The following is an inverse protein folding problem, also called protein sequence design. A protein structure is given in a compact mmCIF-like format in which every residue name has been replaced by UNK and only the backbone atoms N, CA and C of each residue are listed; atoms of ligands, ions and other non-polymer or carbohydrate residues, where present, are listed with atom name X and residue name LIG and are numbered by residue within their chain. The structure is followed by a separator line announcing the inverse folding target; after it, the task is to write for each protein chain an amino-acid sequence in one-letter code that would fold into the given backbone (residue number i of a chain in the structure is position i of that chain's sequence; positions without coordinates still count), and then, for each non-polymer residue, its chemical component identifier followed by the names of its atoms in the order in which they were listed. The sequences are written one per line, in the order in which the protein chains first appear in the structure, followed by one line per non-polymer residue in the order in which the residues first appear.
data_IF_843127711672
#
_entry.id   IF_843127711672
#
_cell.length_a   1.000
_cell.length_b   1.000
_cell.length_c   1.000
_cell.angle_alpha   90.00
_cell.angle_beta   90.00
_cell.angle_gamma   90.00
#
_symmetry.space_group_name_H-M   'P 1'
#
loop_
_entity.id
_entity.type
_entity.pdbx_description
1 polymer ?
#
# COMPACT_ATOMS: atom_id res chain seq x y z
N UNK A 1 -38.25 13.13 5.44
CA UNK A 1 -36.95 12.82 4.59
C UNK A 1 -36.32 11.46 3.92
N UNK A 2 -37.26 10.52 3.69
CA UNK A 2 -36.93 9.42 2.64
C UNK A 2 -37.61 9.68 1.46
N UNK A 3 -38.95 10.94 1.17
CA UNK A 3 -39.17 11.24 0.14
C UNK A 3 -38.10 12.53 -0.81
N UNK A 4 -37.07 13.28 0.21
CA UNK A 4 -36.44 14.25 -0.43
C UNK A 4 -34.68 13.01 -0.96
N UNK A 5 -34.69 12.11 -0.07
CA UNK A 5 -33.64 11.44 -0.48
C UNK A 5 -33.89 11.03 -2.10
N UNK A 6 -34.92 10.11 -1.88
CA UNK A 6 -35.59 9.80 -3.21
C UNK A 6 -35.51 10.41 -4.41
N UNK A 7 -36.13 11.79 -3.95
CA UNK A 7 -36.38 12.79 -5.36
C UNK A 7 -34.66 13.31 -6.02
N UNK A 8 -33.83 13.23 -4.53
CA UNK A 8 -32.13 13.23 -5.00
C UNK A 8 -31.51 12.32 -5.97
N UNK A 9 -31.66 11.21 -5.33
CA UNK A 9 -31.66 10.07 -5.99
C UNK A 9 -31.42 9.71 -7.46
N UNK A 10 -33.21 10.32 -7.30
CA UNK A 10 -33.76 9.97 -9.01
C UNK A 10 -33.20 10.87 -9.86
N UNK A 11 -33.22 12.29 -9.09
CA UNK A 11 -32.26 13.37 -10.02
C UNK A 11 -30.91 12.81 -10.48
N UNK A 12 -30.36 12.60 -9.64
CA UNK A 12 -28.49 12.15 -10.04
C UNK A 12 -28.64 11.22 -10.35
N UNK A 13 -29.55 10.31 -10.41
CA UNK A 13 -29.88 8.79 -11.51
C UNK A 13 -29.80 9.80 -13.23
N UNK A 14 -30.73 10.42 -13.19
CA UNK A 14 -31.16 10.91 -14.36
C UNK A 14 -29.95 11.72 -15.07
N UNK A 15 -29.10 12.29 -13.93
CA UNK A 15 -27.89 13.53 -14.82
C UNK A 15 -26.65 12.31 -15.14
N UNK A 16 -26.33 10.57 -14.39
CA UNK A 16 -25.84 9.87 -14.67
C UNK A 16 -26.44 8.98 -16.10
N UNK A 17 -27.36 9.33 -16.33
CA UNK A 17 -27.86 8.37 -17.62
C UNK A 17 -27.74 9.28 -18.60
N UNK A 18 -27.75 10.76 -18.70
CA UNK A 18 -27.77 12.06 -19.48
C UNK A 18 -26.24 11.72 -19.84
N UNK A 19 -25.30 11.60 -19.25
CA UNK A 19 -24.21 11.10 -19.43
C UNK A 19 -23.28 10.09 -20.17
N UNK A 20 -24.05 9.33 -20.14
CA UNK A 20 -23.42 7.20 -20.51
C UNK A 20 -23.66 7.76 -22.24
N UNK A 21 -22.90 6.88 -23.18
CA UNK A 21 -22.04 5.94 -22.22
C UNK A 21 -20.66 6.81 -21.73
N UNK A 22 -20.61 6.43 -20.43
CA UNK A 22 -19.49 6.88 -20.03
C UNK A 22 -17.76 5.85 -20.58
N UNK A 23 -16.68 6.53 -21.14
CA UNK A 23 -15.65 6.10 -21.36
C UNK A 23 -15.47 5.34 -20.71
N UNK A 24 -15.13 3.75 -21.15
CA UNK A 24 -14.77 2.79 -20.34
C UNK A 24 -13.49 2.62 -19.72
N UNK A 25 -12.38 3.38 -19.90
CA UNK A 25 -11.20 3.63 -19.03
C UNK A 25 -11.84 4.39 -17.95
N UNK A 26 -12.64 5.88 -18.38
CA UNK A 26 -13.06 6.32 -16.67
C UNK A 26 -14.03 5.86 -16.21
N UNK A 27 -14.94 4.57 -16.44
CA UNK A 27 -15.83 3.84 -16.02
C UNK A 27 -14.85 2.99 -15.11
N UNK A 28 -14.08 2.79 -15.46
CA UNK A 28 -12.89 1.25 -14.81
C UNK A 28 -12.18 2.05 -13.54
N UNK A 29 -11.80 3.01 -13.54
CA UNK A 29 -11.24 3.71 -12.41
C UNK A 29 -12.10 4.05 -11.75
N UNK A 30 -13.24 4.71 -11.81
CA UNK A 30 -14.75 4.78 -10.67
C UNK A 30 -14.84 3.28 -10.16
N UNK A 31 -15.39 2.22 -10.93
CA UNK A 31 -15.46 1.32 -10.62
C UNK A 31 -14.12 0.25 -9.95
N UNK A 32 -13.33 0.99 -10.39
CA UNK A 32 -11.71 0.09 -9.29
C UNK A 32 -12.12 0.63 -7.77
N UNK A 33 -12.34 1.87 -7.87
CA UNK A 33 -12.19 2.85 -6.12
C UNK A 33 -13.41 1.78 -5.46
N UNK A 34 -14.98 1.43 -6.01
CA UNK A 34 -15.54 1.04 -5.58
C UNK A 34 -15.34 -0.27 -5.11
N UNK A 35 -14.77 -1.24 -6.07
CA UNK A 35 -14.24 -2.58 -5.75
C UNK A 35 -13.09 -2.52 -4.77
N UNK A 36 -12.09 -1.85 -4.35
CA UNK A 36 -11.59 -1.52 -3.10
C UNK A 36 -11.87 -1.58 -2.56
N UNK A 37 -13.06 -0.64 -2.09
CA UNK A 37 -13.80 0.19 -0.98
C UNK A 37 -14.42 -1.06 -0.43
N UNK A 38 -15.19 -1.33 -1.40
CA UNK A 38 -16.49 -2.51 -1.36
C UNK A 38 -15.53 -3.88 -0.88
N UNK A 39 -14.67 -4.27 -1.26
CA UNK A 39 -14.13 -5.20 -0.75
C UNK A 39 -13.45 -5.19 1.01
N UNK A 40 -12.56 -3.54 1.19
CA UNK A 40 -12.05 -3.63 2.44
C UNK A 40 -13.25 -3.77 2.99
N UNK A 41 -14.21 -2.59 3.32
CA UNK A 41 -15.58 -2.01 4.03
C UNK A 41 -16.60 -3.13 4.28
N UNK A 42 -16.54 -4.11 3.55
CA UNK A 42 -17.60 -5.48 3.64
C UNK A 42 -16.64 -6.70 4.18
N UNK A 43 -15.31 -6.79 3.93
CA UNK A 43 -15.19 -8.05 5.38
C UNK A 43 -14.34 -7.34 6.73
N UNK A 44 -13.96 -5.96 6.32
CA UNK A 44 -13.70 -5.52 7.98
C UNK A 44 -14.74 -5.75 9.12
N UNK A 45 -16.06 -5.33 8.04
CA UNK A 45 -17.09 -5.04 8.90
C UNK A 45 -17.40 -6.28 9.70
N UNK A 46 -16.80 -7.95 9.19
CA UNK A 46 -16.96 -9.15 9.82
C UNK A 46 -15.54 -9.52 10.43
N UNK A 47 -14.91 -8.53 10.77
CA UNK A 47 -13.57 -8.86 11.51
C UNK A 47 -12.67 -8.78 10.63
N UNK A 48 -12.31 -8.99 9.48
CA UNK A 48 -11.22 -9.03 8.72
C UNK A 48 -10.10 -8.14 8.89
N UNK A 49 -9.05 -8.61 8.88
CA UNK A 49 -7.57 -7.67 9.90
C UNK A 49 -7.00 -6.83 8.80
N UNK A 50 -7.02 -7.50 7.70
CA UNK A 50 -6.43 -6.51 6.80
C UNK A 50 -6.72 -5.18 6.56
N UNK A 51 -5.69 -3.76 6.52
CA UNK A 51 -5.64 -2.43 6.31
C UNK A 51 -6.07 -2.56 5.13
N UNK A 52 -7.34 -1.18 4.77
CA UNK A 52 -7.15 -1.08 3.28
C UNK A 52 -5.93 -0.98 2.62
N UNK A 53 -4.63 -0.65 3.02
CA UNK A 53 -3.84 -0.59 2.12
C UNK A 53 -3.11 -2.17 2.04
N UNK A 54 -2.81 -2.92 2.63
CA UNK A 54 -3.04 -4.38 2.76
C UNK A 54 -4.03 -5.08 1.54
N UNK A 55 -5.05 -4.70 1.98
CA UNK A 55 -6.16 -5.26 0.97
C UNK A 55 -5.79 -4.50 -0.55
N UNK A 56 -5.82 -3.17 -0.90
CA UNK A 56 -5.27 -3.17 -2.07
C UNK A 56 -4.01 -3.42 -2.93
N UNK A 57 -2.97 -3.80 -1.84
CA UNK A 57 -1.90 -4.12 -2.26
C UNK A 57 -1.83 -5.89 -2.85
N UNK A 58 -3.00 -6.52 -1.94
CA UNK A 58 -3.32 -8.02 -2.46
C UNK A 58 -4.08 -7.72 -3.28
N UNK A 59 -5.48 -7.14 -3.50
CA UNK A 59 -6.02 -7.24 -4.92
C UNK A 59 -5.40 -6.61 -6.20
N UNK A 60 -3.80 -5.86 -6.22
CA UNK A 60 -3.74 -5.40 -7.54
C UNK A 60 -2.25 -5.99 -7.50
N UNK A 61 -1.54 -6.41 -6.87
CA UNK A 61 -0.72 -7.01 -7.00
C UNK A 61 -0.37 -8.32 -6.38
N UNK A 62 -1.55 -8.98 -6.11
CA UNK A 62 -1.00 -10.09 -5.22
C UNK A 62 -0.47 -10.60 -4.23
N UNK A 63 0.16 -9.00 -3.73
CA UNK A 63 1.06 -9.77 -2.10
C UNK A 63 0.15 -9.82 -1.10
N UNK A 64 0.89 -10.64 -0.09
CA UNK A 64 0.40 -10.84 1.28
C UNK A 64 0.56 -10.14 1.97
N UNK A 65 0.34 -9.65 3.14
CA UNK A 65 0.36 -8.90 4.26
C UNK A 65 1.10 -9.92 4.97
N UNK A 66 2.79 -9.20 5.68
CA UNK A 66 3.33 -10.01 6.35
C UNK A 66 2.75 -10.64 7.94
N UNK A 67 2.22 -11.31 8.80
CA UNK A 67 2.10 -11.63 10.18
C UNK A 67 0.02 -11.62 10.02
N UNK A 68 -0.31 -11.36 8.91
CA UNK A 68 -1.83 -11.41 8.61
C UNK A 68 -2.46 -12.91 8.51
N UNK A 69 -3.14 -13.31 9.17
CA UNK A 69 -4.01 -14.97 8.70
C UNK A 69 -4.10 -14.68 7.04
N UNK A 70 -3.96 -15.80 6.67
CA UNK A 70 -4.34 -16.39 5.44
C UNK A 70 -5.28 -16.70 5.31
N UNK A 71 -6.49 -16.90 5.94
CA UNK A 71 -7.79 -16.28 6.00
C UNK A 71 -8.49 -15.29 5.61
N UNK A 72 -8.01 -14.55 6.03
CA UNK A 72 -8.28 -12.55 6.00
C UNK A 72 -8.05 -12.17 4.49
N UNK A 73 -6.63 -12.95 3.75
CA UNK A 73 -6.87 -12.78 2.13
C UNK A 73 -7.46 -13.75 1.54
N UNK A 74 -7.60 -14.97 2.10
CA UNK A 74 -8.61 -15.89 1.21
C UNK A 74 -10.41 -15.11 1.27
N UNK A 75 -11.11 -14.36 2.46
CA UNK A 75 -12.59 -13.88 2.41
C UNK A 75 -11.89 -12.52 1.77
N UNK A 76 -11.26 -11.83 1.38
CA UNK A 76 -10.91 -10.83 0.21
C UNK A 76 -10.75 -11.27 -0.91
N UNK A 77 -9.83 -12.50 -1.74
CA UNK A 77 -9.88 -12.45 -2.69
C UNK A 77 -11.81 -13.70 -2.98
N UNK A 78 -12.36 -14.17 -2.03
CA UNK A 78 -13.17 -14.78 -2.40
C UNK A 78 -15.08 -13.91 -2.59
N UNK A 79 -14.76 -12.64 -1.84
CA UNK A 79 -15.43 -11.54 -2.19
C UNK A 79 -15.31 -10.88 -3.25
N UNK A 80 -13.93 -11.08 -3.36
CA UNK A 80 -13.71 -10.14 -4.79
C UNK A 80 -14.18 -10.79 -5.96
N UNK A 81 -14.20 -12.13 -5.89
CA UNK A 81 -14.70 -13.14 -6.85
C UNK A 81 -15.92 -12.92 -7.65
N UNK A 82 -16.83 -12.93 -6.10
CA UNK A 82 -18.65 -12.72 -6.34
C UNK A 82 -18.58 -11.46 -6.88
N UNK A 83 -17.68 -10.10 -6.63
CA UNK A 83 -17.96 -8.86 -7.37
C UNK A 83 -17.87 -9.11 -8.77
N UNK A 84 -16.56 -9.60 -8.91
CA UNK A 84 -16.72 -9.65 -10.57
C UNK A 84 -17.49 -10.77 -11.02
N UNK A 85 -18.12 -11.99 -10.93
CA UNK A 85 -19.38 -12.71 -11.35
C UNK A 85 -20.63 -11.71 -10.97
N UNK A 86 -20.96 -10.97 -10.24
CA UNK A 86 -21.85 -10.11 -10.17
C UNK A 86 -21.78 -9.18 -11.66
N UNK A 87 -20.40 -8.31 -11.76
CA UNK A 87 -20.39 -7.61 -12.75
C UNK A 87 -20.74 -8.26 -14.04
N UNK A 88 -20.34 -9.91 -14.15
CA UNK A 88 -20.29 -10.21 -15.43
C UNK A 88 -22.11 -10.88 -15.33
N UNK A 89 -23.03 -10.95 -14.34
CA UNK A 89 -24.24 -10.73 -14.05
C UNK A 89 -24.88 -9.69 -14.74
N UNK A 90 -24.72 -8.69 -14.37
CA UNK A 90 -24.95 -7.37 -14.67
C UNK A 90 -24.89 -7.40 -16.14
N UNK A 91 -23.97 -7.37 -16.65
CA UNK A 91 -23.13 -7.15 -18.45
C UNK A 91 -24.16 -8.31 -19.39
N UNK A 92 -24.42 -9.55 -18.47
CA UNK A 92 -24.94 -11.11 -19.31
C UNK A 92 -26.66 -10.65 -19.15
N UNK A 93 -27.41 -9.88 -18.02
CA UNK A 93 -28.68 -9.45 -17.92
C UNK A 93 -29.12 -10.78 -17.60
N UNK A 94 -28.24 -11.70 -17.27
CA UNK A 94 -28.37 -12.93 -15.67
C UNK A 94 -29.67 -12.95 -14.81
N UNK A 95 -30.46 -13.40 -14.88
CA UNK A 95 -31.60 -13.62 -13.44
C UNK A 95 -31.03 -13.87 -12.15
N UNK A 96 -30.94 -13.25 -11.11
CA UNK A 96 -30.89 -13.89 -9.67
C UNK A 96 -31.70 -15.32 -9.36
N UNK A 97 -30.95 -16.36 -8.83
CA UNK A 97 -31.55 -17.43 -8.81
C UNK A 97 -31.08 -17.92 -7.62
N UNK A 98 -31.76 -19.10 -6.81
CA UNK A 98 -30.81 -19.80 -5.50
C UNK A 98 -29.88 -20.31 -5.68
N UNK A 99 -29.57 -20.90 -6.99
CA UNK A 99 -28.37 -21.51 -7.17
C UNK A 99 -27.41 -20.58 -7.34
N UNK A 100 -27.71 -19.63 -7.91
CA UNK A 100 -26.86 -18.04 -8.37
C UNK A 100 -26.36 -18.04 -6.33
N UNK A 101 -27.39 -17.46 -5.98
CA UNK A 101 -26.88 -16.82 -4.43
C UNK A 101 -26.12 -17.71 -3.89
N UNK A 102 -26.10 -19.36 -4.04
CA UNK A 102 -25.56 -20.55 -3.26
C UNK A 102 -24.16 -20.47 -3.71
N UNK A 103 -24.29 -19.84 -5.59
CA UNK A 103 -22.52 -19.67 -5.66
C UNK A 103 -21.93 -18.90 -5.33
N UNK A 104 -22.66 -17.42 -5.00
CA UNK A 104 -22.03 -16.58 -4.24
C UNK A 104 -21.15 -16.49 -3.01
N UNK A 105 -22.28 -17.38 -1.99
CA UNK A 105 -21.69 -17.75 -1.06
C UNK A 105 -20.49 -19.01 -0.90
N UNK A 106 -20.85 -19.41 -1.95
CA UNK A 106 -19.38 -20.42 -2.15
C UNK A 106 -18.25 -19.38 -2.28
N UNK A 107 -18.39 -18.50 -3.48
CA UNK A 107 -16.78 -17.78 -3.35
C UNK A 107 -16.12 -17.12 -2.67
N UNK A 108 -17.41 -16.11 -1.45
CA UNK A 108 -17.37 -15.55 -0.72
C UNK A 108 -16.54 -16.32 0.34
N UNK A 109 -16.96 -17.28 0.88
CA UNK A 109 -16.23 -18.27 2.04
C UNK A 109 -15.50 -19.49 1.84
N UNK A 110 -15.10 -20.23 0.53
CA UNK A 110 -14.12 -20.38 -0.12
C UNK A 110 -14.08 -21.97 0.63
N UNK A 111 -13.82 -22.64 1.21
CA UNK A 111 -13.39 -23.98 1.45
C UNK A 111 -14.19 -24.17 2.75
N UNK A 112 -14.77 -25.32 3.10
CA UNK A 112 -15.51 -25.99 4.44
C UNK A 112 -14.54 -25.56 5.72
N UNK A 113 -14.47 -25.60 6.29
CA UNK A 113 -13.74 -24.62 7.69
C UNK A 113 -15.18 -24.99 9.11
N UNK A 114 -14.19 -25.86 10.26
CA UNK A 114 -14.81 -25.82 11.49
C UNK A 114 -14.76 -24.36 12.56
N UNK A 115 -15.80 -23.91 13.40
CA UNK A 115 -15.80 -23.01 13.89
C UNK A 115 -16.87 -23.61 15.55
N UNK A 116 -16.34 -22.93 16.51
CA UNK A 116 -17.09 -23.46 17.41
C UNK A 116 -18.41 -22.36 17.84
N UNK A 117 -18.88 -23.56 18.55
CA UNK A 117 -20.47 -22.61 18.81
C UNK A 117 -20.88 -23.40 20.22
N UNK A 118 -22.20 -23.09 20.19
CA UNK A 118 -22.90 -23.22 21.37
C UNK A 118 -23.86 -24.40 21.12
N UNK A 119 -24.02 -25.04 22.17
CA UNK A 119 -25.47 -25.99 22.21
C UNK A 119 -26.53 -25.10 22.54
N UNK A 120 -27.89 -25.64 22.72
CA UNK A 120 -29.01 -24.86 23.48
C UNK A 120 -28.57 -24.65 25.38
N UNK A 121 -28.01 -25.67 25.66
CA UNK A 121 -27.68 -26.00 26.78
C UNK A 121 -26.43 -24.76 27.41
N UNK A 122 -25.75 -24.38 26.18
CA UNK A 122 -24.59 -22.95 26.46
C UNK A 122 -23.47 -23.71 26.37
N UNK A 123 -23.15 -25.47 26.14
CA UNK A 123 -22.00 -25.99 26.18
C UNK A 123 -21.58 -25.51 25.03
N UNK A 124 -20.02 -25.70 25.03
CA UNK A 124 -19.02 -25.57 23.82
C UNK A 124 -19.28 -26.79 22.50
N UNK A 125 -19.06 -26.16 21.84
CA UNK A 125 -19.30 -27.51 20.44
C UNK A 125 -18.67 -26.98 19.31
N UNK A 126 -18.42 -28.03 18.07
CA UNK A 126 -18.03 -27.29 16.60
C UNK A 126 -18.85 -27.50 16.21
N UNK A 127 -18.95 -26.26 15.32
CA UNK A 127 -19.67 -26.82 13.71
C UNK A 127 -18.96 -26.71 12.48
N UNK A 128 -19.00 -27.82 11.28
CA UNK A 128 -18.60 -27.32 10.60
C UNK A 128 -19.69 -26.45 9.35
N UNK A 129 -18.78 -25.74 8.99
CA UNK A 129 -19.42 -24.63 7.39
C UNK A 129 -19.17 -25.02 6.47
N UNK A 130 -20.15 -25.45 5.59
CA UNK A 130 -20.35 -25.93 4.26
C UNK A 130 -20.78 -24.78 3.10
N UNK A 131 -19.78 -23.98 1.89
CA UNK A 131 -20.04 -22.89 1.87
C UNK A 131 -20.84 -23.27 0.57
N UNK A 132 -22.22 -22.93 0.16
CA UNK A 132 -23.05 -23.13 -0.69
C UNK A 132 -24.39 -23.42 0.10
N UNK A 133 -24.36 -24.19 1.26
CA UNK A 133 -25.13 -25.01 1.56
C UNK A 133 -25.72 -24.09 2.50
N UNK A 134 -27.41 -23.90 3.11
CA UNK A 134 -28.22 -23.87 3.86
C UNK A 134 -27.88 -24.26 5.30
N UNK A 135 -27.85 -23.44 6.20
CA UNK A 135 -28.07 -24.10 7.34
C UNK A 135 -29.15 -25.35 7.58
N UNK A 136 -28.33 -26.50 8.66
CA UNK A 136 -28.99 -27.44 9.61
C UNK A 136 -29.29 -27.46 10.39
N UNK A 137 -28.97 -26.33 11.10
CA UNK A 137 -29.25 -26.03 12.67
C UNK A 137 -29.28 -24.63 12.95
N UNK A 138 -30.36 -24.31 14.09
CA UNK A 138 -30.04 -22.68 14.14
C UNK A 138 -29.00 -21.79 14.70
N UNK A 139 -29.08 -21.21 13.90
CA UNK A 139 -27.83 -19.57 13.95
C UNK A 139 -28.31 -18.27 14.77
N UNK A 140 -29.21 -18.54 15.67
CA UNK A 140 -29.90 -17.49 16.59
C UNK A 140 -28.71 -16.52 17.34
N UNK A 141 -28.23 -15.23 17.09
CA UNK A 141 -27.57 -14.70 18.25
C UNK A 141 -27.83 -13.87 19.19
N UNK A 142 -26.56 -14.08 20.38
CA UNK A 142 -27.22 -13.37 21.41
C UNK A 142 -26.98 -11.75 20.74
N UNK A 143 -27.80 -10.78 21.48
CA UNK A 143 -27.73 -9.70 21.20
C UNK A 143 -26.62 -8.75 22.17
N UNK A 144 -26.46 -7.69 21.84
CA UNK A 144 -25.76 -6.99 23.28
C UNK A 144 -26.53 -6.53 24.39
N UNK A 145 -27.77 -7.08 24.00
CA UNK A 145 -28.94 -6.35 25.75
C UNK A 145 -29.13 -7.71 26.55
N UNK A 146 -27.73 -9.11 25.99
CA UNK A 146 -28.35 -10.54 26.37
C UNK A 146 -29.52 -11.31 25.86
N UNK A 147 -30.94 -10.74 24.89
CA UNK A 147 -31.41 -11.70 24.66
C UNK A 147 -31.36 -11.80 23.28
N UNK A 148 -31.97 -13.32 23.06
CA UNK A 148 -31.46 -14.03 21.98
C UNK A 148 -32.15 -13.50 20.63
N UNK A 149 -31.67 -13.20 19.45
CA UNK A 149 -32.56 -12.92 18.01
C UNK A 149 -32.32 -14.02 17.11
N UNK A 150 -33.69 -14.19 17.40
CA UNK A 150 -34.27 -15.31 16.60
C UNK A 150 -33.97 -15.30 14.91
N UNK A 151 -33.71 -15.96 13.76
CA UNK A 151 -33.76 -16.06 12.44
C UNK A 151 -35.02 -17.20 11.96
N UNK A 152 -34.74 -17.39 11.14
CA UNK A 152 -35.76 -18.15 9.97
C UNK A 152 -34.89 -19.58 10.72
N UNK A 153 -35.82 -20.82 11.38
CA UNK A 153 -35.60 -22.14 11.42
C UNK A 153 -34.62 -22.94 10.40
N UNK A 154 -34.07 -23.63 10.37
CA UNK A 154 -33.73 -24.35 9.32
C UNK A 154 -34.15 -25.24 8.08
N UNK A 155 -35.55 -25.85 8.93
CA UNK A 155 -36.19 -26.35 8.03
C UNK A 155 -37.50 -25.46 6.92
N UNK A 156 -37.34 -24.37 7.29
CA UNK A 156 -38.19 -23.37 6.40
C UNK A 156 -37.64 -22.67 5.58
N UNK A 157 -36.37 -21.97 5.86
CA UNK A 157 -34.78 -21.71 5.23
C UNK A 157 -35.33 -21.73 3.39
N UNK A 158 -35.57 -23.13 3.04
CA UNK A 158 -35.74 -23.26 1.73
C UNK A 158 -36.78 -22.34 0.91
N UNK A 159 -38.01 -22.44 1.87
CA UNK A 159 -39.89 -22.11 1.54
C UNK A 159 -39.34 -20.62 1.48
N UNK A 160 -38.53 -19.89 2.77
CA UNK A 160 -38.68 -18.48 2.76
C UNK A 160 -37.42 -17.47 1.55
N UNK A 161 -36.77 -18.48 1.32
CA UNK A 161 -35.39 -18.30 0.03
C UNK A 161 -36.35 -18.54 -1.50
N UNK A 162 -37.36 -18.95 -1.31
CA UNK A 162 -38.10 -19.30 -2.81
C UNK A 162 -39.16 -18.07 -2.59
N UNK A 163 -39.62 -18.07 -1.55
CA UNK A 163 -40.90 -16.70 -1.53
C UNK A 163 -40.05 -15.13 -1.43
N UNK A 164 -38.55 -15.27 -1.06
CA UNK A 164 -38.21 -13.94 -1.30
C UNK A 164 -37.60 -13.68 -2.87
N UNK A 165 -37.34 -14.94 -3.19
CA UNK A 165 -36.87 -14.51 -4.82
C UNK A 165 -38.25 -14.23 -5.55
N UNK A 166 -39.30 -14.96 -5.48
CA UNK A 166 -40.82 -15.05 -6.03
C UNK A 166 -41.08 -13.57 -5.46
N UNK A 167 -40.72 -12.92 -4.42
CA UNK A 167 -41.43 -11.53 -4.12
C UNK A 167 -40.45 -10.50 -4.82
N UNK A 168 -39.44 -10.96 -5.18
CA UNK A 168 -37.86 -9.80 -5.94
C UNK A 168 -38.51 -9.58 -7.18
N UNK A 169 -38.54 -11.24 -7.52
CA UNK A 169 -39.21 -11.14 -9.24
C UNK A 169 -40.37 -10.22 -9.77
N UNK A 170 -41.51 -10.76 -8.60
CA UNK A 170 -42.77 -9.65 -9.09
C UNK A 170 -42.55 -8.32 -9.05
N UNK A 171 -41.96 -7.88 -8.37
CA UNK A 171 -41.93 -6.32 -7.89
C UNK A 171 -40.82 -5.68 -8.95
N UNK A 172 -39.67 -6.84 -9.08
CA UNK A 172 -38.87 -6.29 -10.58
C UNK A 172 -39.57 -6.12 -11.95
N UNK A 173 -40.14 -7.43 -12.23
CA UNK A 173 -40.98 -7.74 -13.30
C UNK A 173 -42.30 -5.88 -13.65
N UNK A 174 -43.06 -5.76 -12.58
CA UNK A 174 -44.01 -5.04 -12.59
C UNK A 174 -43.13 -3.48 -12.20
N UNK A 175 -42.04 -3.32 -12.08
CA UNK A 175 -41.97 -2.48 -11.62
C UNK A 175 -42.60 -1.48 -10.45
N UNK A 176 -43.37 -1.43 -9.34
CA UNK A 176 -43.78 -1.40 -8.19
C UNK A 176 -43.19 -0.53 -7.14
N UNK A 177 -41.91 -0.79 -7.01
CA UNK A 177 -41.04 -0.02 -6.38
C UNK A 177 -40.10 0.49 -6.79
N UNK A 178 -39.50 1.72 -5.98
CA UNK A 178 -38.21 2.26 -6.56
C UNK A 178 -37.31 1.34 -5.84
N UNK A 179 -36.07 1.34 -7.17
CA UNK A 179 -34.79 0.40 -6.89
C UNK A 179 -34.12 0.71 -5.57
N UNK A 180 -34.36 1.73 -5.02
CA UNK A 180 -33.76 1.96 -3.70
C UNK A 180 -34.60 0.84 -2.77
N UNK A 181 -35.84 1.21 -2.76
CA UNK A 181 -36.70 0.68 -1.75
C UNK A 181 -36.36 -1.02 -2.05
N UNK A 182 -36.50 -1.45 -2.97
CA UNK A 182 -36.33 -2.97 -3.55
C UNK A 182 -35.12 -3.53 -3.38
N UNK A 183 -34.32 -3.02 -3.18
CA UNK A 183 -32.59 -3.52 -3.07
C UNK A 183 -32.56 -3.02 -1.04
N UNK A 184 -32.85 -2.81 -0.66
CA UNK A 184 -32.93 -2.31 1.12
C UNK A 184 -34.07 -3.24 1.09
N UNK A 185 -34.96 -3.75 0.84
CA UNK A 185 -35.92 -4.76 1.45
C UNK A 185 -35.49 -6.19 1.30
N UNK A 186 -34.93 -6.05 -0.08
CA UNK A 186 -34.21 -7.17 -0.51
C UNK A 186 -33.25 -8.25 0.52
N UNK A 187 -32.34 -6.93 1.01
CA UNK A 187 -31.26 -6.77 2.35
C UNK A 187 -31.73 -7.54 3.33
N UNK A 188 -32.88 -6.55 3.54
CA UNK A 188 -33.41 -6.85 5.21
C UNK A 188 -34.23 -8.17 5.22
N UNK A 189 -35.17 -8.53 4.36
CA UNK A 189 -35.47 -10.09 4.29
C UNK A 189 -34.64 -10.90 4.29
N UNK A 190 -33.43 -10.78 3.32
CA UNK A 190 -32.42 -12.21 3.17
C UNK A 190 -31.54 -12.01 4.99
N UNK A 191 -31.15 -11.29 5.58
CA UNK A 191 -30.51 -10.92 6.76
C UNK A 191 -31.25 -11.40 7.56
N UNK A 192 -32.60 -11.28 7.70
CA UNK A 192 -33.89 -12.00 8.56
C UNK A 192 -33.91 -13.40 8.31
N UNK A 193 -33.65 -13.69 7.39
CA UNK A 193 -33.92 -14.92 6.63
C UNK A 193 -32.76 -15.98 7.63
N UNK A 194 -31.13 -14.96 7.10
CA UNK A 194 -30.06 -15.83 7.60
C UNK A 194 -29.47 -17.15 7.42
N UNK A 195 -30.18 -17.66 5.77
CA UNK A 195 -30.20 -18.69 5.23
C UNK A 195 -29.11 -19.78 5.61
N UNK A 196 -27.95 -19.29 6.03
CA UNK A 196 -26.53 -19.70 5.83
C UNK A 196 -25.62 -19.41 7.02
N UNK A 197 -25.00 -20.75 7.48
CA UNK A 197 -23.98 -20.81 8.69
C UNK A 197 -22.84 -19.76 8.94
N UNK A 198 -22.38 -19.24 8.08
CA UNK A 198 -21.97 -17.37 8.27
C UNK A 198 -22.28 -16.63 6.66
N UNK A 199 -21.31 -15.55 6.62
CA UNK A 199 -20.84 -14.75 5.41
C UNK A 199 -22.72 -14.07 5.20
N UNK A 200 -23.37 -14.52 5.67
CA UNK A 200 -24.96 -13.70 5.84
C UNK A 200 -24.54 -11.98 5.27
N UNK A 201 -23.89 -11.19 6.21
CA UNK A 201 -23.73 -9.97 6.12
C UNK A 201 -23.25 -9.69 5.23
N UNK A 202 -22.07 -9.96 4.40
CA UNK A 202 -21.18 -10.61 3.38
C UNK A 202 -22.36 -10.58 1.80
N UNK A 203 -22.92 -11.46 2.20
CA UNK A 203 -24.04 -11.81 1.02
C UNK A 203 -25.41 -10.76 0.80
N UNK A 204 -25.65 -10.83 2.07
CA UNK A 204 -27.05 -9.27 2.07
C UNK A 204 -26.47 -7.89 0.97
N UNK A 205 -25.26 -7.67 1.46
CA UNK A 205 -24.49 -6.29 0.34
C UNK A 205 -24.41 -6.61 -1.20
N UNK A 206 -23.97 -7.81 -0.54
CA UNK A 206 -23.21 -8.32 -2.31
C UNK A 206 -24.80 -8.26 -3.05
N UNK A 207 -26.37 -9.17 -2.41
CA UNK A 207 -27.20 -8.97 -3.43
C UNK A 207 -27.68 -7.60 -2.89
N UNK A 208 -27.70 -7.02 -2.24
CA UNK A 208 -28.19 -5.53 -2.39
C UNK A 208 -27.68 -4.93 -3.70
N UNK A 209 -26.20 -4.69 -3.94
CA UNK A 209 -25.64 -4.13 -5.02
C UNK A 209 -26.03 -4.60 -6.03
N UNK A 210 -26.19 -5.90 -6.27
CA UNK A 210 -26.31 -6.86 -7.42
C UNK A 210 -27.58 -6.31 -7.95
N UNK A 211 -28.58 -6.07 -7.00
CA UNK A 211 -30.44 -5.37 -7.62
C UNK A 211 -29.73 -3.89 -8.22
N UNK A 212 -29.18 -2.73 -7.55
CA UNK A 212 -28.61 -1.54 -7.49
C UNK A 212 -28.50 -1.72 -8.80
N UNK A 213 -27.25 -2.54 -9.44
CA UNK A 213 -26.35 -2.43 -10.54
C UNK A 213 -27.31 -3.14 -11.75
N UNK A 214 -27.81 -3.91 -11.60
CA UNK A 214 -29.08 -4.31 -12.36
C UNK A 214 -29.58 -3.47 -13.12
N UNK A 215 -30.48 -1.98 -12.46
CA UNK A 215 -30.73 -1.06 -12.80
C UNK A 215 -30.12 0.25 -12.97
N UNK A 216 -28.83 -0.11 -12.99
CA UNK A 216 -28.33 1.12 -13.52
C UNK A 216 -27.46 2.06 -12.31
N UNK A 217 -27.59 1.54 -11.57
CA UNK A 217 -27.26 2.34 -10.46
C UNK A 217 -25.97 1.64 -9.72
N UNK A 218 -24.94 2.99 -9.63
CA UNK A 218 -23.71 2.70 -8.82
C UNK A 218 -23.71 1.43 -7.92
N UNK A 219 -23.01 0.99 -6.54
CA UNK A 219 -23.04 -0.09 -5.84
C UNK A 219 -22.76 0.86 -4.61
N UNK A 220 -23.38 0.39 -3.08
CA UNK A 220 -23.15 1.33 -2.07
C UNK A 220 -22.30 0.48 -1.43
N UNK A 221 -21.16 1.34 -0.92
CA UNK A 221 -20.56 1.21 0.04
C UNK A 221 -20.42 1.57 1.11
N UNK A 222 -20.96 0.46 2.68
CA UNK A 222 -21.06 0.96 3.73
C UNK A 222 -19.41 0.95 4.27
N UNK A 223 -19.14 1.85 4.86
CA UNK A 223 -17.94 2.55 5.38
C UNK A 223 -17.86 1.47 7.00
N UNK A 224 -16.85 0.81 6.96
CA UNK A 224 -16.56 0.44 8.25
C UNK A 224 -16.73 1.41 9.49
N UNK A 225 -16.36 2.71 9.15
CA UNK A 225 -16.55 3.64 10.29
C UNK A 225 -17.91 3.94 10.78
N UNK A 226 -18.72 3.99 9.72
CA UNK A 226 -19.85 4.07 10.13
C UNK A 226 -21.00 2.62 10.23
N UNK A 227 -20.05 1.52 10.46
CA UNK A 227 -20.56 0.63 11.02
C UNK A 227 -22.02 0.44 11.84
N UNK A 228 -21.55 1.12 12.97
CA UNK A 228 -22.37 1.42 13.94
C UNK A 228 -24.03 2.12 13.79
N UNK A 229 -24.33 3.10 12.86
CA UNK A 229 -25.35 3.49 11.94
C UNK A 229 -26.01 2.39 10.96
N UNK A 230 -25.24 1.85 10.44
CA UNK A 230 -25.77 0.65 9.78
C UNK A 230 -26.69 0.11 10.65
N UNK A 231 -25.99 -0.85 11.62
CA UNK A 231 -26.95 -1.80 12.75
C UNK A 231 -27.59 -1.29 13.33
N UNK A 232 -27.64 0.17 13.43
CA UNK A 232 -28.48 0.79 14.27
C UNK A 232 -30.09 1.09 13.77
N UNK A 233 -29.65 1.22 12.03
CA UNK A 233 -30.49 1.01 11.51
C UNK A 233 -31.34 -0.50 11.05
N UNK A 234 -30.60 -1.83 11.05
CA UNK A 234 -30.89 -2.50 10.73
C UNK A 234 -32.29 -3.05 12.04
N UNK A 235 -31.21 -2.60 13.64
CA UNK A 235 -32.02 -3.10 14.53
C UNK A 235 -33.83 -2.18 14.69
N UNK A 236 -33.55 -1.05 14.33
CA UNK A 236 -34.82 -0.39 13.86
C UNK A 236 -35.86 -1.13 13.15
N UNK A 237 -35.37 -1.44 12.30
CA UNK A 237 -35.87 -2.25 10.88
C UNK A 237 -36.60 -3.59 11.97
N UNK A 238 -35.88 -4.20 12.87
CA UNK A 238 -36.24 -5.43 13.52
C UNK A 238 -37.26 -4.89 14.24
N UNK A 239 -37.50 -4.00 15.04
CA UNK A 239 -38.59 -3.30 15.94
C UNK A 239 -39.78 -3.38 14.95
N UNK A 240 -39.46 -3.23 13.39
CA UNK A 240 -40.69 -3.58 12.44
C UNK A 240 -40.69 -1.79 11.44
N UNK A 241 -39.80 -0.94 12.06
CA UNK A 241 -39.50 0.52 10.92
C UNK A 241 -38.44 0.34 10.09
N UNK A 242 -39.04 -0.11 9.06
CA UNK A 242 -37.78 -0.41 7.66
C UNK A 242 -37.30 0.95 7.07
N UNK A 243 -37.99 1.44 7.28
CA UNK A 243 -37.75 3.29 6.73
C UNK A 243 -36.54 3.48 6.95
N UNK A 244 -35.79 4.07 8.49
CA UNK A 244 -35.17 4.41 8.71
C UNK A 244 -33.61 3.48 7.94
N UNK A 245 -33.57 2.28 7.75
CA UNK A 245 -32.52 0.98 6.93
C UNK A 245 -32.64 1.41 5.79
N UNK A 246 -33.95 2.05 4.89
CA UNK A 246 -34.10 2.30 3.25
C UNK A 246 -33.34 3.81 3.01
N UNK A 247 -33.76 4.86 4.12
CA UNK A 247 -32.78 5.92 4.20
C UNK A 247 -31.78 6.01 4.62
N UNK A 248 -31.06 5.32 5.48
CA UNK A 248 -29.17 4.82 5.62
C UNK A 248 -28.94 4.52 4.09
N UNK A 249 -29.69 3.65 3.66
CA UNK A 249 -29.24 3.11 2.43
C UNK A 249 -29.00 4.06 1.33
N UNK A 250 -30.02 4.79 1.49
CA UNK A 250 -30.49 5.78 0.30
C UNK A 250 -29.50 7.17 0.57
N UNK A 251 -28.76 7.60 1.46
CA UNK A 251 -28.09 8.26 2.05
C UNK A 251 -26.20 7.23 1.44
N UNK A 252 -26.01 6.61 1.44
CA UNK A 252 -24.72 5.78 0.74
C UNK A 252 -25.10 6.08 -0.67
N UNK A 253 -26.33 5.51 -1.23
CA UNK A 253 -26.50 5.46 -2.83
C UNK A 253 -26.34 6.88 -3.19
N UNK A 254 -26.65 8.23 -2.63
CA UNK A 254 -26.09 9.06 -3.02
C UNK A 254 -24.58 10.04 -3.18
N UNK A 255 -24.07 9.29 -2.19
CA UNK A 255 -22.95 9.34 -1.74
C UNK A 255 -21.93 8.72 -3.09
N UNK A 256 -22.78 7.70 -3.55
CA UNK A 256 -22.01 6.11 -4.64
C UNK A 256 -22.39 7.29 -5.94
N UNK A 257 -23.63 7.89 -6.13
CA UNK A 257 -24.10 8.32 -7.37
C UNK A 257 -22.88 9.67 -7.46
N UNK A 258 -22.39 10.36 -6.46
CA UNK A 258 -22.57 11.68 -6.93
C UNK A 258 -20.76 11.43 -6.77
N UNK A 259 -20.20 10.56 -6.11
CA UNK A 259 -18.50 9.50 -6.52
C UNK A 259 -18.28 9.18 -8.46
N UNK A 260 -19.55 8.88 -8.82
CA UNK A 260 -19.85 7.79 -9.83
C UNK A 260 -19.81 9.43 -11.22
N UNK A 261 -20.78 10.03 -10.31
CA UNK A 261 -20.85 11.90 -11.38
C UNK A 261 -19.64 12.40 -11.39
N UNK A 262 -19.08 12.41 -10.46
CA UNK A 262 -17.14 13.00 -10.32
C UNK A 262 -16.35 12.57 -11.32
N UNK A 263 -16.70 11.34 -10.95
CA UNK A 263 -15.34 10.46 -12.01
C UNK A 263 -15.80 10.15 -13.03
N UNK A 264 -16.86 10.54 -13.77
CA UNK A 264 -17.29 10.30 -15.13
C UNK A 264 -17.10 11.92 -15.37
N UNK A 265 -17.11 12.87 -14.72
CA UNK A 265 -16.88 14.36 -15.55
C UNK A 265 -15.48 14.54 -15.37
N UNK A 266 -14.87 13.68 -14.96
CA UNK A 266 -13.10 13.70 -15.13
C UNK A 266 -12.20 14.51 -13.79
N UNK A 267 -13.14 14.60 -12.41
CA UNK A 267 -12.94 15.00 -11.19
C UNK A 267 -12.14 14.51 -10.63
N UNK A 268 -11.24 14.84 -9.51
CA UNK A 268 -10.62 13.73 -8.41
C UNK A 268 -12.04 13.09 -7.79
N UNK A 269 -11.78 11.46 -7.54
CA UNK A 269 -12.78 10.73 -6.96
C UNK A 269 -11.64 10.06 -5.80
N UNK A 270 -11.05 10.65 -5.51
CA UNK A 270 -9.97 10.67 -3.84
C UNK A 270 -10.83 11.09 -3.09
N UNK A 271 -11.00 10.83 -1.75
CA UNK A 271 -11.71 11.53 -0.53
C UNK A 271 -10.92 11.56 0.66
N UNK A 272 -11.33 12.73 1.32
CA UNK A 272 -10.54 13.22 2.27
C UNK A 272 -9.75 12.53 3.00
N UNK A 273 -10.38 11.48 3.69
CA UNK A 273 -9.67 9.78 4.24
C UNK A 273 -9.13 9.39 3.62
N UNK A 274 -8.90 9.15 2.44
CA UNK A 274 -8.09 8.51 1.71
C UNK A 274 -6.30 9.24 1.59
N UNK A 275 -6.30 10.58 2.37
CA UNK A 275 -5.59 10.96 2.48
C UNK A 275 -4.81 11.12 4.18
N UNK A 276 -5.74 10.70 5.09
CA UNK A 276 -5.26 9.77 5.88
C UNK A 276 -4.94 8.55 6.16
N UNK A 277 -5.52 7.63 5.40
CA UNK A 277 -5.65 6.43 5.05
C UNK A 277 -3.66 6.19 4.24
N UNK A 278 -3.61 6.93 3.41
CA UNK A 278 -2.32 7.11 2.75
C UNK A 278 -1.41 7.46 3.63
N UNK A 279 -1.32 8.76 4.48
CA UNK A 279 -0.11 8.41 5.81
C UNK A 279 -0.20 7.66 6.32
N UNK A 280 -1.40 6.93 7.26
CA UNK A 280 -1.38 5.59 7.69
C UNK A 280 -0.40 4.73 7.36
N UNK A 281 -0.36 4.38 5.39
CA UNK A 281 0.05 3.60 4.81
C UNK A 281 0.89 3.56 4.65
N UNK A 282 1.77 5.39 4.57
CA UNK A 282 2.95 5.47 4.84
C UNK A 282 3.54 5.46 5.70
N UNK A 283 3.51 5.94 7.14
CA UNK A 283 3.40 5.27 8.11
C UNK A 283 4.08 3.44 8.56
N UNK A 284 3.18 3.11 8.34
CA UNK A 284 3.28 1.52 7.78
C UNK A 284 4.62 1.26 7.03
N UNK A 285 4.72 1.61 6.07
CA UNK A 285 6.14 0.77 5.11
C UNK A 285 7.00 1.79 5.99
N UNK A 286 6.91 3.26 6.00
CA UNK A 286 8.35 3.50 7.08
C UNK A 286 8.40 2.46 8.29
N UNK A 287 7.70 1.95 8.85
CA UNK A 287 7.83 1.68 10.33
C UNK A 287 8.52 -0.10 10.11
N UNK A 288 8.02 -0.74 9.01
CA UNK A 288 8.89 -1.80 8.54
C UNK A 288 9.88 -1.34 7.77
N UNK A 289 10.46 -0.54 7.27
CA UNK A 289 11.97 -0.04 7.14
C UNK A 289 12.68 0.60 7.89
N UNK A 290 11.88 0.91 9.41
CA UNK A 290 12.08 1.26 10.35
C UNK A 290 13.62 0.21 11.11
N UNK A 291 13.15 -1.17 10.95
CA UNK A 291 13.95 -2.36 11.85
C UNK A 291 15.29 -2.16 11.43
N UNK A 292 15.55 -1.15 10.64
CA UNK A 292 17.42 -1.70 10.23
C UNK A 292 18.16 -0.16 9.68
N UNK A 293 17.68 0.76 10.23
CA UNK A 293 18.28 2.08 10.35
C UNK A 293 18.59 2.84 11.65
N UNK A 294 19.38 2.00 12.53
CA UNK A 294 19.74 3.94 13.76
C UNK A 294 20.78 4.89 12.95
N UNK A 295 19.86 5.85 13.44
CA UNK A 295 20.40 7.43 13.09
C UNK A 295 21.32 7.64 13.84
N UNK A 296 22.45 7.71 13.76
CA UNK A 296 23.22 8.48 14.77
C UNK A 296 23.87 9.69 14.20
N UNK A 297 23.41 10.63 15.45
CA UNK A 297 23.76 12.64 15.39
C UNK A 297 25.65 12.38 14.92
N UNK A 298 25.72 13.03 14.02
CA UNK A 298 27.17 13.82 13.43
C UNK A 298 28.13 14.19 14.97
N UNK A 299 29.05 13.55 15.50
CA UNK A 299 29.57 13.81 16.87
C UNK A 299 31.14 13.37 16.12
N UNK A 300 32.03 13.80 17.12
CA UNK A 300 33.47 13.75 16.89
C UNK A 300 33.58 12.58 16.87
N UNK A 301 33.20 11.90 17.63
CA UNK A 301 33.62 9.77 18.12
C UNK A 301 33.15 9.20 16.70
N UNK A 302 31.84 9.66 16.23
CA UNK A 302 31.62 8.80 14.70
C UNK A 302 32.26 9.43 13.63
N UNK A 303 32.76 10.46 13.90
CA UNK A 303 33.50 11.00 12.64
C UNK A 303 34.69 10.14 12.74
N UNK A 304 35.41 10.52 13.42
CA UNK A 304 36.70 9.71 13.82
C UNK A 304 36.81 8.53 13.71
N UNK A 305 35.71 7.87 14.07
CA UNK A 305 35.89 6.15 13.89
C UNK A 305 35.32 6.03 12.31
N UNK A 306 34.63 6.88 11.78
CA UNK A 306 34.52 6.71 10.11
C UNK A 306 35.38 6.99 8.98
N UNK A 307 36.46 7.69 9.73
CA UNK A 307 37.74 7.98 9.25
C UNK A 307 38.40 7.29 9.63
N UNK A 308 38.99 6.79 10.29
CA UNK A 308 39.72 5.62 10.38
C UNK A 308 39.40 4.16 10.16
N UNK A 309 37.93 3.74 10.23
CA UNK A 309 37.32 2.60 9.78
C UNK A 309 36.99 2.96 8.40
N UNK A 310 36.71 3.74 7.60
CA UNK A 310 36.16 3.40 6.42
C UNK A 310 37.11 4.39 5.45
N UNK A 311 37.24 6.16 5.35
CA UNK A 311 37.84 7.03 4.61
C UNK A 311 39.08 6.37 4.48
N UNK A 312 39.82 6.15 5.38
CA UNK A 312 41.65 5.63 5.83
C UNK A 312 41.64 4.43 4.87
N UNK A 313 40.96 3.36 4.60
CA UNK A 313 40.91 2.31 4.35
C UNK A 313 40.70 2.42 2.55
N UNK A 314 39.82 3.12 2.48
CA UNK A 314 39.36 3.58 1.16
C UNK A 314 40.64 4.50 0.31
N UNK A 315 40.91 5.54 0.82
CA UNK A 315 42.47 6.23 0.30
C UNK A 315 43.21 5.31 0.33
N UNK A 316 43.82 4.50 1.35
CA UNK A 316 44.49 3.29 0.78
C UNK A 316 44.82 2.64 -0.51
N UNK A 317 43.49 1.69 -0.41
CA UNK A 317 43.50 1.23 -1.97
C UNK A 317 43.25 1.83 -3.10
N UNK A 318 42.92 3.51 -2.92
CA UNK A 318 43.40 4.43 -3.81
C UNK A 318 44.58 4.46 -4.63
N UNK A 319 45.58 4.91 -3.17
CA UNK A 319 46.91 5.04 -3.33
C UNK A 319 47.44 4.43 -3.90
N UNK A 320 47.10 2.82 -3.20
CA UNK A 320 48.17 1.62 -3.81
C UNK A 320 47.68 1.28 -5.45
N UNK A 321 46.87 1.92 -6.06
CA UNK A 321 46.61 2.06 -7.50
C UNK A 321 47.39 2.80 -8.23
N UNK A 322 48.08 3.85 -7.64
CA UNK A 322 48.52 4.66 -8.27
C UNK A 322 49.66 4.13 -9.33
N UNK A 323 50.39 3.13 -8.38
CA UNK A 323 52.00 3.12 -9.22
C UNK A 323 51.41 2.89 -10.72
N UNK A 324 50.35 1.99 -11.05
CA UNK A 324 49.96 1.80 -12.25
C UNK A 324 50.05 2.82 -13.09
N UNK A 325 49.97 3.82 -13.10
CA UNK A 325 50.04 5.14 -13.99
C UNK A 325 50.71 5.64 -14.05
N UNK A 326 52.55 5.32 -13.62
CA UNK A 326 53.50 5.20 -13.81
C UNK A 326 54.44 4.91 -14.99
N UNK A 327 53.89 4.37 -15.63
CA UNK A 327 54.43 4.12 -16.95
C UNK A 327 53.63 5.20 -18.52
N UNK A 328 52.58 5.98 -17.63
CA UNK A 328 52.15 7.03 -18.58
C UNK A 328 52.11 8.14 -18.25
N UNK A 329 52.34 8.56 -16.46
CA UNK A 329 52.52 9.91 -16.35
C UNK A 329 54.54 10.21 -15.72
N UNK A 330 54.58 11.06 -15.89
CA UNK A 330 56.06 12.27 -15.55
C UNK A 330 56.17 12.12 -14.02
N UNK A 331 54.98 12.90 -13.28
CA UNK A 331 54.80 12.98 -12.49
C UNK A 331 53.32 12.85 -11.36
N UNK A 332 53.19 12.05 -10.31
CA UNK A 332 52.15 11.53 -9.68
C UNK A 332 51.98 12.17 -8.50
N UNK A 333 51.15 12.95 -7.70
CA UNK A 333 51.03 13.51 -6.45
C UNK A 333 49.80 13.36 -5.93
N UNK A 334 49.21 13.11 -4.40
CA UNK A 334 48.34 13.46 -3.85
C UNK A 334 48.14 14.12 -2.52
N UNK A 335 47.28 15.05 -2.63
CA UNK A 335 47.46 15.60 -1.25
C UNK A 335 46.22 15.82 -0.19
N UNK A 336 46.00 15.50 0.91
CA UNK A 336 44.87 15.62 1.64
C UNK A 336 44.53 16.88 1.98
N UNK A 337 43.40 17.33 1.30
CA UNK A 337 42.98 18.60 2.24
C UNK A 337 41.82 18.50 3.38
N UNK A 338 42.29 19.07 5.17
CA UNK A 338 40.84 19.21 5.80
C UNK A 338 40.92 20.88 6.05
N UNK A 339 39.66 21.38 5.65
CA UNK A 339 39.10 22.58 5.77
C UNK A 339 39.16 22.00 7.30
N UNK A 340 39.66 23.19 8.94
CA UNK A 340 39.14 22.90 9.74
C UNK A 340 38.31 24.43 10.08
N UNK A 341 38.10 25.27 9.32
CA UNK A 341 37.54 26.55 9.37
C UNK A 341 37.01 27.68 8.02
N UNK A 342 35.76 28.12 7.90
CA UNK A 342 36.31 29.02 6.60
C UNK A 342 37.32 29.69 6.04
N UNK A 343 38.05 30.03 7.22
CA UNK A 343 39.73 30.63 6.91
C UNK A 343 40.61 29.74 6.94
N UNK A 344 40.82 28.56 7.87
CA UNK A 344 41.69 27.60 8.07
C UNK A 344 41.51 26.59 7.08
N UNK A 345 42.81 26.01 6.33
CA UNK A 345 42.83 25.04 5.26
C UNK A 345 44.56 24.25 6.14
N UNK A 346 44.27 22.92 6.57
CA UNK A 346 45.56 22.11 6.68
C UNK A 346 45.42 21.12 5.87
N UNK A 347 46.87 21.60 4.96
CA UNK A 347 47.10 20.10 3.71
C UNK A 347 48.13 19.16 4.37
N UNK A 348 48.35 17.81 4.05
CA UNK A 348 48.86 16.82 4.32
C UNK A 348 49.16 16.19 2.77
N UNK A 349 50.89 15.76 2.97
CA UNK A 349 51.21 15.38 1.75
C UNK A 349 51.25 13.70 1.59
N UNK A 350 51.01 13.48 2.64
CA UNK A 350 50.70 11.87 2.88
C UNK A 350 49.64 11.49 3.90
N UNK A 351 49.41 10.06 4.37
CA UNK A 351 48.27 9.34 4.57
C UNK A 351 48.81 9.37 6.14
N UNK A 352 50.31 8.92 6.36
CA UNK A 352 51.01 8.69 7.33
C UNK A 352 51.14 10.38 8.28
N UNK A 353 51.32 11.51 7.48
CA UNK A 353 50.96 12.48 7.97
C UNK A 353 49.23 13.41 8.51
N UNK A 354 48.37 12.25 8.00
CA UNK A 354 46.81 12.70 8.22
C UNK A 354 46.66 11.98 9.80
N UNK A 355 47.11 10.76 9.85
CA UNK A 355 47.18 9.58 10.90
C UNK A 355 48.01 10.27 11.85
N UNK A 356 48.72 10.81 12.20
CA UNK A 356 49.35 11.07 13.09
C UNK A 356 48.96 12.19 13.10
N UNK A 357 48.56 13.28 12.79
CA UNK A 357 47.73 14.53 12.86
C UNK A 357 46.71 14.27 13.30
N UNK A 358 45.65 13.01 13.21
CA UNK A 358 44.30 12.82 13.55
C UNK A 358 44.63 11.67 14.52
N UNK A 359 45.14 10.99 15.29
CA UNK A 359 45.40 11.01 16.46
C UNK A 359 46.01 11.74 17.49
N UNK A 360 45.99 13.18 17.19
CA UNK A 360 46.45 14.28 18.01
C UNK A 360 44.97 14.92 18.12
N UNK A 361 44.08 15.08 17.38
CA UNK A 361 42.82 15.74 17.48
C UNK A 361 41.83 15.06 18.10
N UNK A 362 41.84 13.63 18.35
CA UNK A 362 40.92 12.26 18.35
C UNK A 362 41.13 12.31 20.20
N UNK A 363 42.16 12.92 20.82
CA UNK A 363 42.69 12.92 22.42
C UNK A 363 42.33 14.33 22.88
N UNK A 364 41.89 15.10 22.30
CA UNK A 364 41.55 16.28 22.76
C UNK A 364 40.30 17.09 22.71
N UNK A 365 38.67 15.97 21.71
CA UNK A 365 37.70 16.38 21.64
C UNK A 365 37.27 17.47 21.21
N UNK A 366 38.05 18.16 20.25
CA UNK A 366 37.82 19.53 19.97
C UNK A 366 36.73 20.04 18.93
N UNK A 367 36.11 21.04 19.65
CA UNK A 367 34.67 21.18 18.34
C UNK A 367 35.09 21.80 17.20
N UNK A 368 36.20 21.80 16.49
CA UNK A 368 36.96 22.30 15.11
C UNK A 368 36.61 20.93 14.50
N UNK A 369 35.88 20.02 14.47
CA UNK A 369 35.66 19.13 13.05
C UNK A 369 35.55 19.14 12.07
N UNK A 370 36.27 18.53 11.24
CA UNK A 370 35.85 19.04 9.60
C UNK A 370 35.18 18.65 9.32
N UNK A 371 33.77 19.42 8.23
CA UNK A 371 32.66 19.23 7.73
C UNK A 371 32.86 18.47 6.22
N UNK A 372 34.02 18.48 5.80
CA UNK A 372 34.48 17.89 4.90
C UNK A 372 36.36 17.12 4.58
N UNK A 373 36.92 16.37 3.85
CA UNK A 373 37.95 15.76 3.68
C UNK A 373 38.22 16.16 1.89
N UNK A 374 38.73 16.64 1.34
CA UNK A 374 39.35 16.20 -0.10
C UNK A 374 40.61 15.60 -0.54
N UNK A 375 40.58 14.71 -1.11
CA UNK A 375 42.08 14.23 -1.37
C UNK A 375 42.40 14.60 -3.00
N UNK A 376 43.18 15.21 -3.33
CA UNK A 376 43.52 15.78 -4.68
C UNK A 376 44.29 15.00 -5.33
N UNK A 377 44.28 13.94 -6.30
CA UNK A 377 45.11 13.11 -7.23
C UNK A 377 45.48 14.21 -8.64
N UNK A 378 46.93 14.21 -8.72
CA UNK A 378 47.28 14.71 -9.96
C UNK A 378 48.38 13.72 -10.75
N UNK A 379 47.99 13.39 -11.66
CA UNK A 379 48.64 12.58 -12.86
C UNK A 379 49.17 13.54 -13.74
N UNK A 380 50.85 14.00 -14.02
CA UNK A 380 50.98 15.14 -14.77
C UNK A 380 52.11 14.65 -15.94
N UNK A 381 52.21 15.49 -16.80
CA UNK A 381 52.90 14.84 -17.82
C UNK A 381 52.63 13.71 -18.14
N UNK A 382 51.62 13.64 -19.19
CA UNK A 382 52.18 12.31 -19.77
C UNK A 382 52.83 12.35 -21.08
N UNK A 383 53.58 10.95 -21.04
CA UNK A 383 54.62 10.59 -21.54
C UNK A 383 54.83 10.24 -23.36
N UNK A 384 53.39 10.26 -23.33
CA UNK A 384 53.43 9.89 -24.92
C UNK A 384 52.81 11.10 -25.82
N UNK A 385 52.60 12.00 -25.66
CA UNK A 385 51.80 13.08 -26.05
C UNK A 385 52.27 12.98 -27.49
N UNK A 386 51.89 13.53 -28.64
CA UNK A 386 52.98 13.68 -30.00
C UNK A 386 52.43 15.10 -30.32
N UNK A 387 51.96 16.08 -29.71
CA UNK A 387 52.08 17.67 -29.93
C UNK A 387 51.96 18.42 -28.66
N UNK A 388 52.52 19.84 -28.88
CA UNK A 388 52.41 20.48 -27.80
C UNK A 388 51.94 20.88 -26.40
N UNK A 389 50.64 20.25 -26.24
CA UNK A 389 49.94 20.30 -25.23
C UNK A 389 50.05 19.72 -23.69
N UNK A 390 50.73 19.93 -22.72
CA UNK A 390 50.42 18.98 -21.56
C UNK A 390 49.58 18.12 -21.39
N UNK A 391 49.05 17.09 -21.71
CA UNK A 391 47.99 16.53 -21.12
C UNK A 391 47.96 15.82 -19.64
N UNK A 392 47.22 16.36 -18.68
CA UNK A 392 47.19 15.98 -16.67
C UNK A 392 45.93 15.92 -16.69
N UNK A 393 46.24 14.90 -15.51
CA UNK A 393 44.69 14.13 -14.74
C UNK A 393 44.53 15.15 -13.75
N UNK A 394 43.59 15.34 -13.07
CA UNK A 394 43.20 15.90 -11.61
C UNK A 394 42.20 15.30 -11.54
N UNK A 395 42.22 15.09 -10.38
CA UNK A 395 41.17 13.69 -10.03
C UNK A 395 40.52 14.22 -8.18
N UNK A 396 39.94 15.35 -7.87
CA UNK A 396 39.10 15.16 -6.49
C UNK A 396 38.24 14.11 -5.88
N UNK A 397 38.65 13.70 -4.91
CA UNK A 397 37.70 12.88 -3.80
C UNK A 397 37.04 13.49 -2.23
N UNK A 398 35.77 13.75 -2.21
CA UNK A 398 34.99 14.74 -1.57
C UNK A 398 34.44 13.54 -0.95
N UNK A 399 34.70 13.80 0.20
CA UNK A 399 34.30 13.37 1.69
C UNK A 399 33.65 14.36 2.58
N UNK A 400 32.07 14.01 2.69
CA UNK A 400 31.28 15.03 3.40
C UNK A 400 30.53 14.77 4.75
N UNK A 401 31.11 14.39 6.27
CA UNK A 401 30.24 14.81 7.13
C UNK A 401 28.89 15.24 7.14
N UNK A 402 27.71 14.63 7.03
CA UNK A 402 26.50 15.81 7.04
C UNK A 402 26.05 15.24 8.40
N UNK A 403 24.71 15.32 8.85
CA UNK A 403 24.20 16.04 10.30
C UNK A 403 23.83 14.10 10.56
N UNK A 404 23.86 13.23 9.65
CA UNK A 404 23.16 11.90 10.18
C UNK A 404 23.99 11.01 9.23
N UNK A 405 24.89 11.42 7.96
CA UNK A 405 25.45 10.32 7.34
C UNK A 405 27.15 10.93 7.15
N UNK A 406 27.45 10.01 6.17
CA UNK A 406 29.00 10.31 5.41
C UNK A 406 28.97 10.41 4.23
N UNK A 407 29.41 10.90 2.96
CA UNK A 407 29.23 10.88 1.52
C UNK A 407 30.65 10.61 1.24
N UNK A 408 30.86 9.78 0.33
CA UNK A 408 31.95 9.99 -0.40
C UNK A 408 31.55 10.09 -1.87
N UNK A 409 32.06 11.17 -2.81
CA UNK A 409 32.17 11.28 -4.23
C UNK A 409 33.15 11.60 -5.05
N UNK A 410 33.53 11.39 -6.32
CA UNK A 410 34.37 12.39 -7.29
C UNK A 410 33.70 13.28 -7.83
N UNK A 411 34.58 14.33 -8.00
CA UNK A 411 34.77 15.74 -8.47
C UNK A 411 33.68 15.57 -9.62
N UNK A 412 33.85 15.05 -10.50
CA UNK A 412 33.38 15.15 -12.11
C UNK A 412 32.06 14.06 -12.20
N UNK A 413 31.63 13.22 -11.54
CA UNK A 413 30.69 12.32 -12.32
C UNK A 413 29.81 11.29 -10.69
N UNK A 414 28.77 11.83 -10.87
CA UNK A 414 27.14 11.17 -10.25
C UNK A 414 27.66 9.58 -9.78
N UNK A 415 27.98 8.90 -10.55
CA UNK A 415 28.20 7.26 -11.07
C UNK A 415 28.69 6.78 -9.78
N UNK A 416 30.22 7.21 -8.88
CA UNK A 416 30.80 6.73 -7.61
C UNK A 416 30.32 7.51 -6.75
N UNK A 417 29.63 7.27 -6.52
CA UNK A 417 28.70 7.70 -4.72
C UNK A 417 28.70 6.78 -3.85
N UNK A 418 29.23 6.71 -2.44
CA UNK A 418 28.70 6.59 -1.24
C UNK A 418 28.50 7.47 -0.05
N UNK A 419 26.74 6.81 -0.06
CA UNK A 419 26.48 7.52 1.22
C UNK A 419 26.03 6.55 2.43
N UNK A 420 26.49 6.24 3.63
CA UNK A 420 26.60 5.78 4.32
C UNK A 420 26.27 6.28 5.78
N UNK A 421 24.91 5.41 6.42
CA UNK A 421 25.06 6.50 7.75
C UNK A 421 26.13 6.09 9.11
N UNK A 422 26.23 6.99 9.86
CA UNK A 422 27.34 6.60 10.88
C UNK A 422 27.67 5.49 11.42
N UNK A 423 26.22 4.70 11.83
CA UNK A 423 26.11 2.93 11.96
C UNK A 423 26.96 2.53 11.06
N UNK A 424 26.93 2.68 9.74
CA UNK A 424 28.16 1.74 8.93
C UNK A 424 28.83 2.29 8.80
N UNK A 425 29.97 1.28 7.94
CA UNK A 425 31.46 1.13 7.11
C UNK A 425 31.41 1.16 6.26
N UNK A 426 32.10 1.40 5.16
CA UNK A 426 32.62 1.11 3.78
C UNK A 426 32.73 -0.44 3.70
N UNK A 427 32.09 -0.83 3.01
CA UNK A 427 32.74 -2.40 2.83
C UNK A 427 33.72 -2.91 2.06
N UNK A 428 34.79 -3.60 2.44
CA UNK A 428 36.14 -3.90 1.26
C UNK A 428 35.76 -3.89 0.05
N UNK A 429 34.35 -4.70 -0.36
CA UNK A 429 33.71 -4.91 -1.48
C UNK A 429 33.75 -3.49 -2.24
N UNK A 430 33.12 -2.69 -1.54
CA UNK A 430 32.97 -1.37 -1.95
C UNK A 430 33.88 -0.33 -2.27
N UNK A 431 34.95 -1.01 -1.57
CA UNK A 431 36.62 0.19 -1.33
C UNK A 431 36.77 -0.30 -2.61
N UNK A 432 37.10 -1.35 -3.20
CA UNK A 432 37.57 -2.31 -4.25
C UNK A 432 36.78 -1.62 -5.44
N UNK A 433 35.68 -1.84 -5.22
CA UNK A 433 34.44 -1.64 -6.40
C UNK A 433 34.79 0.16 -7.10
N UNK A 434 35.06 1.03 -5.79
CA UNK A 434 35.18 3.02 -5.89
C UNK A 434 36.30 2.51 -6.66
N UNK A 435 37.57 1.94 -5.95
CA UNK A 435 39.42 2.01 -6.47
C UNK A 435 39.10 2.02 -8.08
N UNK A 436 38.36 0.31 -8.28
CA UNK A 436 38.57 0.15 -9.66
C UNK A 436 37.69 0.75 -10.36
N UNK A 437 36.30 1.67 -10.52
CA UNK A 437 36.07 2.78 -10.82
C UNK A 437 36.78 3.74 -11.46
N UNK A 438 37.07 4.15 -10.17
CA UNK A 438 38.32 5.74 -10.79
C UNK A 438 39.44 5.26 -11.71
N UNK A 439 40.26 4.43 -11.40
CA UNK A 439 41.56 3.23 -12.11
C UNK A 439 40.49 3.64 -13.29
N UNK A 440 39.26 3.04 -14.11
CA UNK A 440 38.63 2.84 -14.84
C UNK A 440 38.56 4.27 -15.89
N UNK A 441 38.30 5.53 -14.96
CA UNK A 441 37.84 6.45 -15.61
C UNK A 441 39.46 7.21 -16.20
N UNK A 442 40.21 6.88 -15.35
CA UNK A 442 41.78 7.48 -15.99
C UNK A 442 42.06 6.37 -17.21
N UNK A 443 41.80 5.33 -17.27
CA UNK A 443 42.54 4.48 -18.23
C UNK A 443 41.01 4.96 -19.79
N UNK A 444 39.62 5.06 -18.85
CA UNK A 444 38.76 5.61 -20.83
C UNK A 444 39.89 6.82 -21.19
N UNK A 445 39.83 8.16 -20.33
CA UNK A 445 40.88 9.14 -20.51
C UNK A 445 41.94 8.96 -21.65
N UNK A 446 43.10 7.98 -21.24
CA UNK A 446 44.11 7.63 -21.85
C UNK A 446 43.71 7.18 -23.18
N UNK A 447 42.41 6.10 -23.09
CA UNK A 447 42.12 5.35 -24.55
C UNK A 447 41.77 6.96 -25.31
N UNK A 448 40.72 7.66 -24.51
CA UNK A 448 40.52 9.18 -26.07
C UNK A 448 41.83 9.28 -26.52
N UNK A 449 42.80 9.99 -25.80
CA UNK A 449 43.66 10.81 -26.14
C UNK A 449 44.97 9.76 -27.05
N UNK A 450 44.47 8.18 -26.81
CA UNK A 450 45.73 7.30 -27.65
C UNK A 450 45.50 7.70 -28.87
N UNK A 451 44.26 7.87 -29.05
CA UNK A 451 43.25 7.91 -30.57
C UNK A 451 43.10 9.02 -31.33
N UNK A 452 43.38 10.29 -30.61
CA UNK A 452 43.78 11.38 -31.18
C UNK A 452 44.92 11.84 -31.43
#
# INVERSE_FOLDING_TARGET
MLSEDLNRILRLKAELDAIRPIPEETMAKVMQKFRLDWNYHSNSMEGNSLTFGETKTFLLHGNTASGKPLKDHLEIKGHNEAILDLEDMVKGEVQLTEHKIRSFHQLILGEPYTTKALTKDGMETTKQIVPGKYKSQPNHVLTSTGETFYFTEPNLVPLEMEQLLKWFEENQTKNELPTLILAATFHYKFIRIHPFDDGNGRMSRILMNLILMMNGYPPVVIKTEDKENYFRALRQADGGELNPFIEYIGQQLIHSLELTLKGANGESIDEDDDIDKRLKLLLGQIEENKKNVVRVKRDPSHVFETVAQSIVPLIEEVISNLPKMNSFFLNISNEITIPLDPSARKTFKNLSQLKESYQTYARNLDDSFPKSITVSINLNGYKHSAEKADFNIQTYLYIQFNEYNYKVNLSNHQINEIILPYSQRISKEQIKTFSKNLLGQWVTMLEAISKS
#
